data_IF_331031324421
#
_entry.id   IF_331031324421
#
_cell.length_a   1.000
_cell.length_b   1.000
_cell.length_c   1.000
_cell.angle_alpha   90.00
_cell.angle_beta   90.00
_cell.angle_gamma   90.00
#
_symmetry.space_group_name_H-M   'P 1'
#
loop_
_entity.id
_entity.type
_entity.pdbx_description
1 polymer ?
#
# COMPACT_ATOMS: atom_id res chain seq x y z
N UNK A 1 14.46 -16.17 -19.50
CA UNK A 1 15.82 -15.38 -18.81
C UNK A 1 16.01 -14.09 -19.78
N UNK A 2 16.24 -14.50 -21.53
CA UNK A 2 16.53 -13.16 -22.18
C UNK A 2 16.22 -11.87 -22.14
N UNK A 3 14.60 -12.01 -21.55
CA UNK A 3 13.80 -10.61 -21.41
C UNK A 3 14.59 -9.77 -20.05
N UNK A 4 14.83 -10.49 -19.09
CA UNK A 4 15.23 -9.47 -17.68
C UNK A 4 16.83 -8.94 -18.03
N UNK A 5 17.12 -9.77 -18.73
CA UNK A 5 19.21 -9.68 -19.03
C UNK A 5 18.88 -8.18 -20.08
N UNK A 6 18.38 -8.29 -21.17
CA UNK A 6 17.94 -7.22 -21.60
C UNK A 6 17.26 -5.96 -20.99
N UNK A 7 16.37 -6.23 -20.64
CA UNK A 7 15.95 -4.72 -19.23
C UNK A 7 16.63 -4.11 -18.33
N UNK A 8 18.14 -5.00 -17.41
CA UNK A 8 18.53 -4.62 -16.70
C UNK A 8 19.79 -4.22 -17.24
N UNK A 9 20.65 -4.14 -18.54
CA UNK A 9 21.17 -3.64 -19.41
C UNK A 9 20.85 -2.64 -19.68
N UNK A 10 19.44 -2.15 -20.10
CA UNK A 10 18.61 -0.79 -20.43
C UNK A 10 18.68 0.01 -19.39
N UNK A 11 18.61 -0.56 -18.17
CA UNK A 11 18.34 0.55 -17.13
C UNK A 11 19.83 0.70 -16.41
N UNK A 12 20.48 -0.22 -16.58
CA UNK A 12 22.21 0.01 -16.37
C UNK A 12 22.64 1.79 -17.36
N UNK A 13 22.46 1.52 -18.99
CA UNK A 13 22.45 2.18 -19.67
C UNK A 13 21.95 3.77 -19.17
N UNK A 14 20.69 3.99 -19.00
CA UNK A 14 20.43 4.93 -19.04
C UNK A 14 20.54 5.84 -17.41
N UNK A 15 20.82 4.66 -16.34
CA UNK A 15 21.81 5.64 -15.46
C UNK A 15 22.88 5.98 -15.65
N UNK A 16 24.05 5.34 -16.26
CA UNK A 16 25.37 5.38 -16.59
C UNK A 16 25.33 6.73 -17.53
N UNK A 17 24.35 7.04 -18.40
CA UNK A 17 23.63 8.43 -18.92
C UNK A 17 23.52 9.11 -18.31
N UNK A 18 22.74 9.20 -17.18
CA UNK A 18 22.64 10.37 -16.02
C UNK A 18 23.54 10.90 -14.94
N UNK A 19 24.38 10.25 -14.38
CA UNK A 19 25.21 9.64 -13.53
C UNK A 19 27.17 9.11 -14.11
N UNK A 20 27.39 9.13 -14.91
CA UNK A 20 28.87 8.63 -15.65
C UNK A 20 29.35 8.47 -14.52
N UNK A 21 29.94 9.20 -13.57
CA UNK A 21 30.54 8.82 -12.31
C UNK A 21 30.08 7.64 -11.20
N UNK A 22 28.60 7.44 -11.29
CA UNK A 22 28.05 6.60 -10.41
C UNK A 22 28.51 5.15 -10.72
N UNK A 23 28.92 4.32 -9.70
CA UNK A 23 30.20 2.94 -10.06
C UNK A 23 28.78 1.61 -9.69
N UNK A 24 28.45 1.24 -10.95
CA UNK A 24 27.77 -0.16 -10.97
C UNK A 24 28.11 -1.35 -10.81
N UNK A 25 28.96 -1.50 -9.59
CA UNK A 25 29.21 -3.00 -9.53
C UNK A 25 28.63 -4.13 -9.54
N UNK A 26 27.14 -3.94 -8.85
CA UNK A 26 26.21 -5.12 -9.15
C UNK A 26 24.78 -4.45 -9.30
N UNK A 27 24.03 -5.00 -9.92
CA UNK A 27 22.90 -4.85 -10.83
C UNK A 27 22.03 -6.19 -10.28
N UNK A 28 20.86 -5.74 -9.94
CA UNK A 28 19.62 -6.95 -9.53
C UNK A 28 18.27 -6.72 -10.24
N UNK A 29 17.54 -6.94 -11.04
CA UNK A 29 15.66 -6.69 -11.06
C UNK A 29 15.28 -7.36 -9.91
N UNK A 30 14.68 -6.74 -9.25
CA UNK A 30 14.06 -7.26 -7.99
C UNK A 30 12.25 -7.32 -8.86
N UNK A 31 11.62 -8.45 -7.89
CA UNK A 31 10.43 -8.82 -8.55
C UNK A 31 9.55 -7.53 -8.63
N UNK A 32 9.32 -7.25 -9.66
CA UNK A 32 8.23 -5.94 -10.58
C UNK A 32 7.28 -5.80 -9.77
N UNK A 33 6.94 -4.50 -9.45
CA UNK A 33 5.59 -4.19 -8.38
C UNK A 33 4.47 -3.99 -10.10
N UNK A 34 3.31 -3.50 -9.16
CA UNK A 34 2.76 -3.29 -10.39
C UNK A 34 2.69 -2.01 -11.30
N UNK A 35 3.27 -0.64 -10.49
CA UNK A 35 3.76 0.31 -11.53
C UNK A 35 4.90 0.69 -11.74
N UNK A 36 5.85 0.27 -11.04
CA UNK A 36 7.62 0.41 -11.34
C UNK A 36 8.38 -0.95 -11.47
N UNK A 37 9.74 -0.94 -12.60
CA UNK A 37 10.16 -1.85 -12.05
C UNK A 37 11.32 -1.38 -11.46
N UNK A 38 11.89 -2.47 -10.21
CA UNK A 38 12.98 -1.63 -9.19
C UNK A 38 13.99 -2.41 -9.17
N UNK A 39 14.54 -1.67 -9.25
CA UNK A 39 16.10 -2.49 -9.70
C UNK A 39 16.96 -1.85 -8.32
N UNK A 40 17.50 -3.30 -7.52
CA UNK A 40 18.90 -3.21 -6.51
C UNK A 40 20.08 -2.52 -7.06
N UNK A 41 20.71 -1.83 -6.71
CA UNK A 41 22.14 -1.18 -7.12
C UNK A 41 22.89 -1.52 -6.04
N UNK A 42 24.44 -2.19 -6.18
CA UNK A 42 25.42 -2.08 -5.10
C UNK A 42 24.95 -3.05 -3.84
N UNK A 43 23.71 -3.55 -3.71
CA UNK A 43 22.79 -4.19 -2.36
C UNK A 43 22.60 -2.71 -1.69
N UNK A 44 23.17 -1.10 -2.10
CA UNK A 44 22.69 -0.43 -1.33
C UNK A 44 21.96 0.85 -1.45
N UNK A 45 21.83 1.02 -2.97
CA UNK A 45 20.24 1.28 -3.91
C UNK A 45 19.51 0.80 -4.44
N UNK A 46 18.23 1.16 -4.10
CA UNK A 46 16.98 1.24 -5.07
C UNK A 46 16.82 2.24 -6.46
N UNK A 47 16.38 1.66 -7.06
CA UNK A 47 16.42 2.74 -8.62
C UNK A 47 14.73 1.73 -8.57
N UNK A 48 13.94 3.01 -9.29
CA UNK A 48 12.20 2.70 -9.40
C UNK A 48 12.15 3.56 -10.97
N UNK A 49 11.77 2.48 -11.98
CA UNK A 49 11.54 3.14 -13.26
C UNK A 49 10.38 2.77 -13.45
N UNK A 50 9.03 4.01 -13.81
CA UNK A 50 7.69 3.80 -14.02
C UNK A 50 7.17 2.94 -15.16
N UNK A 51 6.36 1.67 -14.96
CA UNK A 51 5.95 1.47 -16.32
C UNK A 51 5.59 2.10 -17.37
N UNK A 52 4.34 2.89 -16.80
CA UNK A 52 3.43 3.56 -17.66
C UNK A 52 4.14 5.43 -17.05
N UNK A 53 3.31 6.31 -17.82
CA UNK A 53 3.74 7.49 -17.96
C UNK A 53 2.83 8.43 -16.72
N UNK A 54 1.94 7.38 -16.11
CA UNK A 54 0.84 7.61 -15.18
C UNK A 54 1.69 8.09 -13.69
N UNK A 55 2.08 7.16 -13.33
CA UNK A 55 3.05 7.63 -12.13
C UNK A 55 3.48 8.84 -11.70
N UNK A 56 3.30 9.60 -10.89
CA UNK A 56 3.40 10.98 -10.98
C UNK A 56 4.15 10.75 -9.46
N UNK A 57 5.95 10.83 -9.77
CA UNK A 57 7.16 10.63 -8.83
C UNK A 57 7.03 12.35 -8.74
N UNK A 58 6.83 12.75 -9.06
CA UNK A 58 6.99 14.65 -8.40
C UNK A 58 6.32 14.88 -7.18
N UNK A 59 4.93 14.57 -7.23
CA UNK A 59 3.99 14.66 -5.86
C UNK A 59 4.64 13.93 -4.76
N UNK A 60 5.51 12.56 -5.05
CA UNK A 60 5.71 11.02 -4.32
C UNK A 60 6.92 11.89 -3.84
N UNK A 61 7.70 12.63 -4.65
CA UNK A 61 9.02 13.78 -3.93
C UNK A 61 8.73 14.72 -3.16
N UNK A 62 7.37 15.46 -3.78
CA UNK A 62 6.92 16.65 -2.55
C UNK A 62 7.13 16.32 -1.39
N UNK A 63 6.30 14.97 -1.10
CA UNK A 63 5.40 14.59 -0.15
C UNK A 63 6.47 13.79 0.64
N UNK A 64 7.74 13.25 0.41
CA UNK A 64 8.35 12.68 1.07
C UNK A 64 10.11 13.85 1.66
N UNK A 65 10.22 15.12 0.70
CA UNK A 65 10.48 16.36 1.09
C UNK A 65 9.72 16.85 2.74
N UNK A 66 8.32 17.08 2.63
CA UNK A 66 7.77 17.03 3.58
C UNK A 66 7.88 16.42 5.17
N UNK A 67 8.30 15.21 4.56
CA UNK A 67 8.08 13.92 5.59
C UNK A 67 9.71 13.98 6.03
N UNK A 68 10.64 14.16 5.39
CA UNK A 68 12.07 13.65 5.54
C UNK A 68 12.54 14.60 7.02
N UNK A 69 12.98 13.47 7.86
CA UNK A 69 14.02 14.01 9.37
C UNK A 69 12.75 14.38 9.92
N UNK A 70 11.28 13.83 10.16
CA UNK A 70 10.55 14.56 10.75
C UNK A 70 9.44 13.19 11.25
N UNK A 71 9.74 11.86 10.74
CA UNK A 71 9.00 10.91 10.77
C UNK A 71 9.99 9.90 11.47
N UNK A 72 9.95 9.41 12.49
CA UNK A 72 10.78 8.69 12.86
C UNK A 72 10.79 7.31 12.26
N UNK A 73 10.07 6.38 11.53
CA UNK A 73 10.84 5.08 10.70
C UNK A 73 11.28 5.81 9.41
N UNK A 74 11.99 5.43 8.73
CA UNK A 74 13.37 5.43 7.90
C UNK A 74 11.39 5.53 6.61
N UNK A 75 12.44 6.72 5.69
CA UNK A 75 11.56 6.88 4.27
C UNK A 75 12.04 6.53 3.24
N UNK A 76 12.07 6.64 2.04
CA UNK A 76 12.56 6.91 0.95
C UNK A 76 13.49 8.54 0.61
N UNK A 77 14.34 8.88 0.65
CA UNK A 77 15.07 9.79 0.32
C UNK A 77 16.10 9.98 -0.99
N UNK A 78 14.79 10.50 -2.17
CA UNK A 78 15.00 10.42 -3.85
C UNK A 78 16.79 11.35 -3.65
N UNK A 79 17.74 10.52 -3.74
CA UNK A 79 18.71 11.55 -4.00
C UNK A 79 19.12 10.92 -6.11
N UNK A 80 18.86 9.72 -6.24
CA UNK A 80 18.87 10.34 -8.10
C UNK A 80 17.54 10.60 -8.60
N UNK A 81 17.41 11.42 -9.71
CA UNK A 81 16.22 12.21 -10.67
C UNK A 81 16.60 11.56 -11.69
N UNK A 82 15.73 10.75 -12.49
CA UNK A 82 15.88 10.83 -14.30
C UNK A 82 16.13 11.88 -14.83
N UNK A 83 17.08 12.39 -15.44
CA UNK A 83 17.42 13.16 -17.00
C UNK A 83 17.06 13.29 -18.02
N UNK A 84 16.71 12.32 -18.81
CA UNK A 84 15.94 12.31 -19.96
C UNK A 84 14.95 10.97 -19.94
N UNK A 85 14.95 10.44 -18.80
CA UNK A 85 13.96 9.50 -18.58
C UNK A 85 13.14 9.20 -17.11
N UNK A 86 11.97 8.99 -16.95
CA UNK A 86 11.28 9.17 -15.49
C UNK A 86 12.33 8.17 -14.96
N UNK A 87 12.76 8.26 -13.66
CA UNK A 87 13.34 7.38 -12.53
C UNK A 87 13.98 8.19 -11.35
N UNK A 88 13.57 7.48 -10.34
CA UNK A 88 14.12 8.48 -8.96
C UNK A 88 14.75 6.68 -8.31
N UNK A 89 15.86 7.31 -7.76
CA UNK A 89 16.93 6.18 -6.63
C UNK A 89 17.26 6.85 -5.51
N UNK A 90 17.02 6.27 -4.70
CA UNK A 90 17.20 6.06 -3.15
C UNK A 90 18.07 5.25 -2.44
N UNK A 91 18.73 5.22 -1.25
CA UNK A 91 19.34 4.03 -0.26
C UNK A 91 18.70 3.68 0.33
N UNK A 92 18.81 1.84 -0.03
CA UNK A 92 17.65 0.99 0.43
C UNK A 92 17.68 0.98 2.08
N UNK A 93 16.09 0.81 2.61
CA UNK A 93 15.44 1.18 3.41
C UNK A 93 15.71 -0.51 3.85
N UNK A 94 16.74 -1.12 4.85
CA UNK A 94 17.35 -2.17 5.78
C UNK A 94 15.62 -2.57 6.37
N UNK A 95 16.02 -4.21 6.14
CA UNK A 95 14.39 -5.12 6.46
C UNK A 95 14.10 -5.75 5.57
N UNK A 96 13.09 -6.55 5.94
CA UNK A 96 12.38 -7.70 4.93
C UNK A 96 10.94 -7.49 5.27
N UNK A 97 10.20 -7.77 4.19
CA UNK A 97 8.84 -8.07 3.83
C UNK A 97 8.32 -8.62 5.30
N UNK A 98 7.21 -8.13 6.04
CA UNK A 98 6.36 -8.97 6.77
C UNK A 98 5.37 -10.04 6.03
N UNK A 99 5.47 -10.82 6.03
CA UNK A 99 5.23 -12.30 5.56
C UNK A 99 4.25 -12.72 6.10
N UNK A 100 2.59 -13.64 6.00
CA UNK A 100 1.92 -13.97 7.15
C UNK A 100 2.71 -14.84 8.03
N UNK A 101 3.56 -15.60 7.19
CA UNK A 101 4.45 -16.92 8.02
C UNK A 101 5.08 -16.15 9.29
N UNK A 102 5.86 -15.07 8.82
CA UNK A 102 6.57 -14.15 10.13
C UNK A 102 5.46 -13.86 10.85
N UNK A 103 4.42 -12.96 10.67
CA UNK A 103 3.43 -12.74 11.50
C UNK A 103 2.94 -13.46 12.49
N UNK A 104 2.43 -14.32 11.67
CA UNK A 104 2.56 -15.40 12.69
C UNK A 104 3.34 -16.23 13.98
N UNK A 105 4.77 -16.07 13.93
CA UNK A 105 5.59 -16.25 14.38
C UNK A 105 5.99 -15.63 15.57
N UNK A 106 5.53 -14.04 15.41
CA UNK A 106 5.73 -12.98 16.79
C UNK A 106 4.79 -13.78 17.85
N UNK A 107 5.68 -12.76 18.92
CA UNK A 107 5.21 -12.57 20.03
C UNK A 107 3.83 -12.02 19.98
N UNK A 108 2.94 -11.85 21.29
CA UNK A 108 2.03 -11.02 21.25
C UNK A 108 2.75 -9.58 21.63
N UNK A 109 3.91 -9.63 22.76
CA UNK A 109 4.61 -8.31 22.78
C UNK A 109 5.06 -7.52 21.30
N UNK A 110 5.76 -8.81 19.87
CA UNK A 110 6.40 -7.98 18.97
C UNK A 110 5.16 -7.55 18.56
N UNK A 111 3.65 -7.82 18.46
CA UNK A 111 2.53 -7.80 17.28
C UNK A 111 2.18 -6.46 17.89
N UNK A 112 2.19 -6.17 19.02
CA UNK A 112 1.63 -4.72 19.85
C UNK A 112 2.84 -4.15 19.41
N UNK A 113 4.21 -4.07 19.42
CA UNK A 113 5.20 -3.33 19.16
C UNK A 113 4.98 -2.69 17.48
N UNK A 114 5.13 -4.07 16.87
CA UNK A 114 4.53 -3.39 15.64
C UNK A 114 3.50 -2.72 14.83
N UNK A 115 2.38 -3.18 15.85
CA UNK A 115 1.10 -2.09 15.58
C UNK A 115 1.08 -0.87 16.04
N UNK A 116 2.07 -0.67 17.81
CA UNK A 116 2.56 0.47 17.72
C UNK A 116 3.73 1.69 16.88
N UNK A 117 4.20 1.02 16.19
CA UNK A 117 5.17 1.59 15.60
C UNK A 117 4.37 1.93 13.92
N UNK A 118 3.71 1.01 13.50
CA UNK A 118 2.51 1.27 12.33
C UNK A 118 1.03 2.59 12.88
N UNK A 119 0.75 2.37 13.96
CA UNK A 119 0.19 3.40 14.31
C UNK A 119 0.73 4.88 14.52
N UNK A 120 2.22 4.95 15.14
CA UNK A 120 2.51 6.04 14.87
C UNK A 120 3.17 6.58 13.95
N UNK A 121 3.16 5.85 12.59
CA UNK A 121 3.94 6.53 11.27
C UNK A 121 2.46 6.96 10.90
N UNK A 122 1.47 6.28 10.61
CA UNK A 122 0.44 7.16 10.41
C UNK A 122 -0.21 8.44 11.23
N UNK A 123 0.21 8.48 12.66
CA UNK A 123 -0.40 9.50 13.32
C UNK A 123 0.80 10.58 12.68
N UNK A 124 1.69 10.46 12.90
CA UNK A 124 3.07 11.53 12.23
C UNK A 124 2.76 11.98 10.88
N UNK A 125 2.17 11.02 9.81
CA UNK A 125 2.13 11.44 8.74
C UNK A 125 0.96 12.21 8.56
N UNK A 126 -0.14 11.78 9.12
CA UNK A 126 -1.36 12.88 9.54
C UNK A 126 -1.21 14.11 10.05
N UNK A 127 -0.33 14.36 10.42
CA UNK A 127 -0.11 15.35 11.94
C UNK A 127 0.99 16.35 10.67
N UNK A 128 1.68 15.99 9.71
CA UNK A 128 2.74 16.59 9.11
C UNK A 128 2.13 17.09 8.09
N UNK A 129 1.01 16.01 7.10
CA UNK A 129 0.37 16.27 5.88
C UNK A 129 -1.39 16.20 6.29
N UNK A 130 -1.70 17.60 7.57
CA UNK A 130 -3.23 17.73 7.44
C UNK A 130 -4.11 18.10 5.99
N UNK A 131 -5.37 17.56 6.21
CA UNK A 131 -6.00 18.33 4.93
C UNK A 131 -6.14 19.56 4.32
N UNK A 132 -5.95 20.57 5.15
CA UNK A 132 -5.29 21.42 4.71
C UNK A 132 -4.30 21.74 3.46
N UNK A 133 -3.51 20.92 3.38
CA UNK A 133 -2.18 20.97 2.41
C UNK A 133 -2.43 20.32 0.95
N UNK A 134 -4.19 19.89 1.26
CA UNK A 134 -4.72 18.98 0.08
C UNK A 134 -4.24 19.96 -1.26
N UNK A 135 -4.84 20.79 -1.22
CA UNK A 135 -5.10 22.26 -2.44
C UNK A 135 -3.61 22.30 -2.51
N UNK A 136 -2.54 22.47 -2.22
CA UNK A 136 -1.16 22.58 -1.71
C UNK A 136 -0.54 21.92 -3.12
N UNK A 137 -0.99 20.65 -2.96
CA UNK A 137 -0.48 19.64 -3.17
C UNK A 137 -0.79 18.97 -4.62
N UNK A 138 -2.22 19.74 -4.93
CA UNK A 138 -3.13 19.01 -5.84
C UNK A 138 -3.49 17.67 -5.92
N UNK A 139 -3.48 17.23 -4.50
CA UNK A 139 -4.48 15.98 -3.96
C UNK A 139 -5.86 15.94 -4.05
N UNK A 140 -6.11 15.26 -5.00
CA UNK A 140 -7.74 14.59 -5.23
C UNK A 140 -7.99 13.79 -4.81
N UNK A 141 -9.55 13.63 -4.15
CA UNK A 141 -9.84 11.98 -3.39
C UNK A 141 -9.65 10.39 -5.05
N UNK A 142 -9.44 9.45 -4.28
CA UNK A 142 -9.09 8.69 -4.94
C UNK A 142 -10.27 7.99 -5.20
N UNK A 143 -11.51 8.17 -4.88
CA UNK A 143 -12.93 7.74 -4.84
C UNK A 143 -12.90 6.72 -6.21
N UNK A 144 -12.14 6.70 -7.15
CA UNK A 144 -12.17 5.30 -8.41
C UNK A 144 -11.58 3.94 -8.35
N UNK A 145 -10.98 3.79 -7.10
CA UNK A 145 -9.89 2.99 -6.83
C UNK A 145 -10.23 1.58 -6.90
N UNK A 146 -11.41 1.87 -6.29
CA UNK A 146 -12.72 0.21 -6.28
C UNK A 146 -13.75 0.60 -7.14
N UNK A 147 -13.42 0.95 -8.66
CA UNK A 147 -14.84 1.24 -9.11
C UNK A 147 -16.12 0.05 -8.93
N UNK A 148 -17.23 0.52 -8.26
CA UNK A 148 -18.30 -0.16 -8.11
C UNK A 148 -18.58 -0.73 -9.37
N UNK A 149 -18.28 -0.23 -10.17
CA UNK A 149 -18.96 -0.51 -11.40
C UNK A 149 -18.36 -2.06 -12.21
N UNK A 150 -16.70 -2.43 -11.58
CA UNK A 150 -16.08 -3.29 -11.92
C UNK A 150 -16.79 -4.55 -11.19
N UNK A 151 -17.11 -4.42 -9.90
CA UNK A 151 -17.79 -5.49 -9.10
C UNK A 151 -19.17 -5.44 -9.67
N UNK A 152 -20.11 -4.35 -9.86
CA UNK A 152 -21.60 -5.04 -9.97
C UNK A 152 -20.76 -5.69 -11.58
N UNK A 153 -20.49 -5.32 -12.30
CA UNK A 153 -20.39 -6.08 -13.78
C UNK A 153 -19.50 -7.60 -14.00
N UNK A 154 -18.29 -7.23 -13.25
CA UNK A 154 -17.96 -8.77 -12.68
C UNK A 154 -17.89 -9.90 -11.89
N UNK A 155 -18.28 -9.50 -10.55
CA UNK A 155 -18.74 -10.30 -9.73
C UNK A 155 -20.15 -10.63 -9.46
N UNK A 156 -21.33 -9.87 -9.41
CA UNK A 156 -22.39 -9.49 -8.89
C UNK A 156 -23.30 -10.52 -9.87
N UNK A 157 -22.69 -10.03 -11.08
CA UNK A 157 -23.93 -11.08 -12.65
C UNK A 157 -22.98 -12.30 -13.16
N UNK A 158 -21.90 -12.88 -12.04
CA UNK A 158 -21.00 -14.15 -12.59
C UNK A 158 -20.97 -14.73 -10.78
N UNK A 159 -20.88 -14.47 -9.94
CA UNK A 159 -20.67 -15.54 -8.55
C UNK A 159 -21.62 -16.28 -7.82
N UNK A 160 -21.70 -17.35 -8.62
CA UNK A 160 -22.25 -18.43 -8.26
C UNK A 160 -23.11 -18.82 -6.83
N UNK A 161 -22.30 -18.32 -5.44
CA UNK A 161 -22.37 -18.11 -4.43
C UNK A 161 -23.21 -17.30 -4.03
N UNK A 162 -24.39 -17.56 -3.71
CA UNK A 162 -25.65 -16.11 -3.35
C UNK A 162 -25.26 -15.65 -1.74
N UNK A 163 -24.88 -16.38 -1.25
CA UNK A 163 -24.15 -16.09 0.34
C UNK A 163 -23.07 -15.05 0.50
N UNK A 164 -21.72 -15.14 -0.61
CA UNK A 164 -21.11 -14.59 -0.43
C UNK A 164 -21.49 -13.15 -1.60
N UNK A 165 -22.40 -13.10 -2.51
CA UNK A 165 -22.91 -12.13 -3.01
C UNK A 165 -23.37 -10.68 -2.01
N UNK A 166 -24.23 -11.93 -1.07
CA UNK A 166 -25.21 -11.08 -0.24
C UNK A 166 -24.77 -10.12 0.76
N UNK A 167 -23.28 -10.84 1.09
CA UNK A 167 -22.25 -10.26 2.07
C UNK A 167 -21.28 -9.30 1.19
N UNK A 168 -20.88 -9.26 -0.16
CA UNK A 168 -20.74 -8.40 -0.94
C UNK A 168 -21.16 -7.31 -1.17
N UNK A 169 -22.70 -7.40 -1.41
CA UNK A 169 -23.66 -6.05 -1.98
C UNK A 169 -23.55 -5.35 -0.85
N UNK A 170 -24.08 -6.04 0.46
CA UNK A 170 -24.19 -5.21 1.96
C UNK A 170 -22.92 -4.20 1.82
N UNK A 171 -21.76 -4.57 1.99
CA UNK A 171 -20.50 -4.13 1.65
C UNK A 171 -20.21 -2.78 0.80
N UNK A 172 -20.62 -3.16 -0.11
CA UNK A 172 -21.13 -2.46 -1.25
C UNK A 172 -21.35 -1.06 -1.11
N UNK A 173 -22.46 -0.97 -0.69
CA UNK A 173 -23.70 0.20 -0.43
C UNK A 173 -23.09 0.65 0.86
N UNK A 174 -22.61 0.16 2.09
CA UNK A 174 -22.02 1.22 3.00
C UNK A 174 -21.10 1.29 2.37
N UNK A 175 -20.30 0.90 1.40
CA UNK A 175 -18.78 1.84 1.02
C UNK A 175 -19.05 2.61 0.16
N UNK A 176 -20.36 2.74 -0.90
CA UNK A 176 -20.98 4.17 -1.38
C UNK A 176 -21.91 4.76 -0.44
N UNK A 177 -21.86 4.87 0.66
CA UNK A 177 -22.36 5.64 1.63
C UNK A 177 -21.06 6.49 2.05
N UNK A 178 -19.91 5.75 2.57
CA UNK A 178 -18.93 6.15 3.21
C UNK A 178 -18.14 7.13 2.01
N UNK A 179 -17.93 6.84 0.79
CA UNK A 179 -17.13 7.76 -0.15
C UNK A 179 -18.17 9.04 -0.38
N UNK A 180 -19.35 8.97 0.20
CA UNK A 180 -20.25 10.53 0.46
C UNK A 180 -19.98 11.15 1.40
N UNK A 181 -19.56 10.48 2.34
CA UNK A 181 -19.15 10.95 4.03
C UNK A 181 -17.84 12.37 3.49
N UNK A 182 -17.94 13.04 3.56
CA UNK A 182 -16.95 14.49 3.33
C UNK A 182 -16.48 14.47 5.29
N UNK A 183 -17.19 13.92 5.99
CA UNK A 183 -16.52 14.08 7.15
C UNK A 183 -15.43 13.02 7.91
N UNK A 184 -14.75 13.82 8.68
CA UNK A 184 -13.13 13.15 9.56
C UNK A 184 -12.49 12.75 7.79
N UNK A 185 -12.60 13.28 7.12
CA UNK A 185 -11.62 13.00 5.75
C UNK A 185 -9.89 13.79 6.09
N UNK A 186 -8.93 13.41 5.60
CA UNK A 186 -8.06 13.09 5.72
C UNK A 186 -6.67 13.03 4.46
N UNK A 187 -5.62 13.22 4.47
CA UNK A 187 -4.74 13.38 3.44
C UNK A 187 -4.56 11.53 3.69
N UNK A 188 -4.53 10.77 3.28
CA UNK A 188 -4.20 9.33 3.28
C UNK A 188 -3.14 8.54 2.66
N UNK A 189 -1.81 8.28 3.51
CA UNK A 189 -0.81 7.18 3.07
C UNK A 189 -1.29 5.83 1.87
N UNK A 190 -2.47 5.12 2.17
CA UNK A 190 -3.54 4.59 1.32
C UNK A 190 -2.97 2.68 1.22
N UNK A 191 -1.62 3.06 1.34
CA UNK A 191 -1.11 1.51 1.18
C UNK A 191 0.26 0.98 1.79
N UNK A 192 -0.44 1.22 3.22
CA UNK A 192 0.15 0.55 4.64
C UNK A 192 -0.29 -0.84 4.18
N UNK A 193 0.56 -1.48 3.76
CA UNK A 193 0.71 -3.32 4.12
C UNK A 193 2.00 -4.21 4.07
N UNK A 194 2.17 -5.50 3.97
CA UNK A 194 3.23 -6.20 3.87
C UNK A 194 4.09 -6.17 3.41
N UNK A 195 4.25 -6.24 2.17
CA UNK A 195 5.44 -5.48 1.26
C UNK A 195 5.81 -3.87 1.21
N UNK A 196 5.17 -2.93 1.68
CA UNK A 196 5.63 -1.43 1.65
C UNK A 196 6.28 -1.43 3.09
N UNK A 197 6.86 -2.00 3.65
CA UNK A 197 6.96 -2.01 4.55
C UNK A 197 8.81 -2.93 4.85
N UNK A 198 9.83 -2.47 5.98
CA UNK A 198 10.71 -2.88 6.04
C UNK A 198 10.83 -3.37 7.58
N UNK A 199 10.57 -4.63 7.88
CA UNK A 199 10.30 -5.02 9.25
C UNK A 199 11.81 -6.06 9.78
N UNK A 200 12.29 -5.68 10.84
CA UNK A 200 13.66 -6.10 11.15
C UNK A 200 13.22 -6.82 12.26
N UNK A 201 13.49 -8.11 11.96
CA UNK A 201 13.37 -9.58 13.09
C UNK A 201 13.82 -9.42 14.30
N UNK A 202 15.31 -8.85 13.95
CA UNK A 202 15.65 -9.06 15.53
C UNK A 202 15.51 -8.01 16.62
N UNK A 203 15.27 -6.88 16.02
CA UNK A 203 14.25 -5.95 17.24
C UNK A 203 12.75 -6.27 17.26
N UNK A 204 11.84 -6.90 16.38
CA UNK A 204 10.72 -6.99 16.16
C UNK A 204 9.94 -5.54 16.20
N UNK A 205 10.62 -4.09 15.28
CA UNK A 205 10.26 -3.33 15.11
C UNK A 205 10.07 -2.89 13.40
N UNK A 206 9.34 -1.77 12.92
CA UNK A 206 9.73 -1.45 11.57
C UNK A 206 10.74 -0.58 11.18
N UNK A 207 11.47 -1.06 10.78
CA UNK A 207 12.81 0.45 10.15
C UNK A 207 11.89 1.23 9.13
N UNK A 208 11.01 0.81 8.58
CA UNK A 208 10.89 1.91 7.52
C UNK A 208 10.32 1.55 6.61
N UNK A 209 9.31 2.68 6.07
CA UNK A 209 7.71 2.72 5.21
C UNK A 209 8.31 3.08 3.83
N UNK A 210 8.07 2.53 2.79
CA UNK A 210 7.92 3.28 1.45
C UNK A 210 6.82 3.20 0.69
N UNK A 211 7.12 3.82 -0.90
CA UNK A 211 5.82 3.74 -1.36
C UNK A 211 4.84 4.72 -1.57
N UNK A 212 5.23 5.79 -1.72
CA UNK A 212 4.39 7.07 -1.21
C UNK A 212 3.32 7.22 -3.04
N UNK A 213 3.12 6.96 -3.83
CA UNK A 213 2.65 7.06 -4.76
C UNK A 213 1.09 6.85 -4.85
N UNK A 214 0.52 6.05 -3.72
CA UNK A 214 -0.92 5.85 -3.67
C UNK A 214 -1.52 7.17 -2.58
N UNK A 215 -0.86 8.44 -2.23
CA UNK A 215 -1.63 9.52 -1.27
C UNK A 215 -2.68 10.00 -2.09
N UNK A 216 -3.44 10.25 -1.24
CA UNK A 216 -4.65 10.91 -1.85
C UNK A 216 -5.72 11.15 -0.40
N UNK A 217 -6.80 12.27 -0.98
CA UNK A 217 -7.52 12.61 -0.11
C UNK A 217 -9.34 11.27 -0.16
N UNK A 218 -8.62 11.28 1.48
CA UNK A 218 -9.84 10.23 1.33
C UNK A 218 -10.76 10.23 3.28
N UNK A 219 -11.70 9.72 3.10
CA UNK A 219 -12.34 9.31 4.47
C UNK A 219 -11.30 8.34 5.18
N UNK A 220 -11.08 8.76 6.50
CA UNK A 220 -10.05 8.03 7.37
C UNK A 220 -10.34 6.60 7.50
N UNK A 221 -11.66 5.79 7.64
CA UNK A 221 -11.84 4.33 7.40
C UNK A 221 -10.79 3.55 6.42
N UNK A 222 -10.81 4.41 4.71
CA UNK A 222 -10.21 4.30 3.58
C UNK A 222 -8.96 3.67 4.46
N UNK A 223 -7.88 4.45 5.33
CA UNK A 223 -6.35 4.07 5.57
C UNK A 223 -5.86 3.40 6.06
N UNK A 224 -6.94 2.45 6.45
CA UNK A 224 -6.32 0.73 7.19
C UNK A 224 -7.05 -0.73 6.35
N UNK A 225 -7.68 -0.05 5.25
CA UNK A 225 -8.52 -1.53 4.76
C UNK A 225 -7.41 -2.76 4.21
N UNK A 226 -6.24 -1.85 3.11
CA UNK A 226 -4.98 -2.91 3.06
C UNK A 226 -4.25 -3.74 4.60
N UNK A 227 -4.29 -3.03 5.39
CA UNK A 227 -4.18 -4.00 6.90
C UNK A 227 -5.24 -5.00 6.80
N UNK A 228 -6.79 -4.26 6.85
CA UNK A 228 -7.58 -5.56 7.18
C UNK A 228 -7.65 -6.80 6.87
N UNK A 229 -7.00 -6.50 5.14
CA UNK A 229 -7.17 -7.38 4.33
C UNK A 229 -5.98 -8.53 4.07
N UNK A 230 -4.63 -8.00 5.10
CA UNK A 230 -3.48 -8.87 5.34
C UNK A 230 -4.00 -9.63 5.87
N UNK A 231 -4.33 -8.72 7.61
CA UNK A 231 -4.32 -9.64 9.19
C UNK A 231 -5.26 -8.46 9.75
N UNK A 232 -6.62 -8.99 9.82
CA UNK A 232 -7.20 -8.69 10.65
C UNK A 232 -7.20 -7.92 11.82
N UNK A 233 -6.55 -8.70 12.96
CA UNK A 233 -6.16 -8.62 13.88
C UNK A 233 -5.02 -7.68 14.19
N UNK A 234 -3.98 -7.17 13.46
CA UNK A 234 -3.20 -6.78 13.11
C UNK A 234 -3.86 -5.34 12.94
N UNK A 235 -4.34 -5.48 11.78
CA UNK A 235 -5.45 -3.95 11.72
C UNK A 235 -6.19 -3.21 12.73
N UNK A 236 -6.89 -4.22 13.82
CA UNK A 236 -7.80 -3.99 14.53
C UNK A 236 -6.72 -3.23 15.55
N UNK A 237 -5.62 -3.93 16.22
CA UNK A 237 -4.48 -3.39 17.42
C UNK A 237 -3.81 -1.96 16.63
N UNK A 238 -3.39 -1.96 15.61
CA UNK A 238 -3.30 -0.54 14.78
C UNK A 238 -4.26 0.32 15.08
N UNK A 239 -5.54 0.27 14.50
CA UNK A 239 -6.61 0.93 14.77
C UNK A 239 -6.59 1.66 16.08
N UNK A 240 -6.44 0.36 17.02
CA UNK A 240 -6.57 1.13 18.46
C UNK A 240 -5.50 1.30 19.10
N UNK A 241 -4.58 1.27 18.64
CA UNK A 241 -3.31 2.21 18.94
C UNK A 241 -3.77 3.50 18.48
N UNK A 242 -3.94 3.72 16.92
CA UNK A 242 -3.85 5.10 16.44
C UNK A 242 -4.81 6.20 16.99
N UNK A 243 -6.09 5.04 16.96
CA UNK A 243 -7.44 6.04 18.26
C UNK A 243 -6.88 6.71 18.88
N UNK A 244 -5.98 6.02 20.11
CA UNK A 244 -5.53 6.37 21.16
C UNK A 244 -4.84 7.60 21.56
N UNK A 245 -3.74 7.75 20.35
CA UNK A 245 -2.33 8.52 19.98
C UNK A 245 -3.75 9.62 19.39
N UNK A 246 -4.22 9.97 18.69
CA UNK A 246 -4.92 10.82 17.40
C UNK A 246 -6.32 11.64 18.14
N UNK A 247 -6.98 10.95 19.25
CA UNK A 247 -8.13 11.40 19.52
C UNK A 247 -9.39 10.63 18.73
N UNK A 248 -8.53 10.57 17.31
CA UNK A 248 -9.89 10.03 16.27
C UNK A 248 -10.66 9.34 16.33
N UNK A 249 -11.90 9.11 15.50
CA UNK A 249 -13.44 8.30 16.30
C UNK A 249 -12.92 7.55 14.62
N UNK A 250 -12.73 6.35 14.57
CA UNK A 250 -12.53 5.33 13.17
C UNK A 250 -13.46 3.89 13.59
N UNK A 251 -14.36 3.65 12.59
CA UNK A 251 -15.22 2.38 12.72
C UNK A 251 -14.84 1.35 11.99
N UNK A 252 -14.19 0.55 13.04
CA UNK A 252 -14.06 -1.16 12.64
C UNK A 252 -13.97 -1.35 11.37
N UNK A 253 -16.15 -1.54 11.27
CA UNK A 253 -17.01 -1.92 10.60
C UNK A 253 -16.90 -0.95 9.40
N UNK A 254 -16.41 -0.01 9.18
CA UNK A 254 -16.11 0.94 7.87
C UNK A 254 -14.97 -0.07 7.27
N UNK A 255 -13.90 0.43 8.00
CA UNK A 255 -12.80 -0.09 7.44
C UNK A 255 -12.60 -2.00 6.72
N UNK A 256 -13.53 -2.34 7.66
CA UNK A 256 -13.96 -3.92 7.18
C UNK A 256 -14.75 -4.27 5.92
N UNK A 257 -15.96 -3.24 5.67
CA UNK A 257 -16.61 -2.77 4.55
C UNK A 257 -15.70 -2.41 3.47
N UNK A 258 -14.42 -1.73 3.80
CA UNK A 258 -13.99 -0.97 2.52
C UNK A 258 -12.76 -2.25 2.21
N UNK A 259 -12.26 -3.16 3.34
CA UNK A 259 -11.84 -4.45 2.78
C UNK A 259 -12.41 -5.28 2.34
N UNK A 260 -13.57 -5.66 2.07
CA UNK A 260 -14.08 -6.81 1.46
C UNK A 260 -14.47 -6.21 -0.12
N UNK A 261 -15.09 -4.69 -0.35
CA UNK A 261 -15.47 -4.20 -1.36
C UNK A 261 -13.63 -3.93 -2.33
N UNK A 262 -12.90 -3.92 -1.70
CA UNK A 262 -11.44 -3.87 -2.54
C UNK A 262 -11.30 -5.08 -2.91
N UNK A 263 -11.32 -6.01 -1.91
CA UNK A 263 -11.08 -7.89 -2.21
C UNK A 263 -12.21 -8.02 -3.49
N UNK A 264 -13.48 -7.63 -3.43
CA UNK A 264 -14.34 -7.98 -4.28
C UNK A 264 -13.95 -7.16 -5.53
N UNK A 265 -13.36 -5.87 -5.86
CA UNK A 265 -13.12 -4.96 -6.91
C UNK A 265 -11.43 -6.16 -7.83
N UNK A 266 -10.68 -6.61 -7.08
CA UNK A 266 -9.88 -7.42 -7.30
C UNK A 266 -10.07 -9.05 -7.86
N UNK A 267 -10.88 -9.25 -7.53
CA UNK A 267 -12.32 -10.42 -8.09
C UNK A 267 -12.32 -10.35 -9.24
N UNK A 268 -13.28 -8.76 -9.32
CA UNK A 268 -14.02 -8.67 -10.61
C UNK A 268 -12.07 -8.36 -11.97
N UNK A 269 -11.16 -7.86 -11.25
CA UNK A 269 -10.70 -7.77 -12.29
C UNK A 269 -9.95 -8.73 -12.59
N UNK A 270 -9.91 -10.06 -11.72
CA UNK A 270 -9.21 -10.60 -12.02
C UNK A 270 -10.39 -12.15 -13.05
N UNK A 271 -11.43 -11.69 -12.68
CA UNK A 271 -12.16 -12.96 -13.61
C UNK A 271 -12.67 -13.40 -15.17
N UNK A 272 -12.05 -12.29 -15.65
CA UNK A 272 -11.05 -12.72 -16.70
C UNK A 272 -9.83 -14.44 -17.12
N UNK A 273 -9.45 -14.55 -15.73
CA UNK A 273 -8.42 -15.61 -15.85
C UNK A 273 -9.02 -16.47 -14.24
N UNK A 274 -10.15 -17.17 -14.17
CA UNK A 274 -10.93 -17.35 -13.50
C UNK A 274 -10.14 -18.49 -12.17
N UNK A 275 -8.58 -19.30 -13.09
CA UNK A 275 -8.03 -20.23 -12.76
C UNK A 275 -6.39 -19.62 -12.39
N UNK A 276 -6.75 -18.59 -12.45
CA UNK A 276 -5.42 -18.37 -12.02
C UNK A 276 -5.18 -17.80 -10.35
N UNK A 277 -4.03 -17.96 -10.00
CA UNK A 277 -3.72 -17.93 -8.45
C UNK A 277 -4.22 -16.63 -7.50
N UNK A 278 -3.93 -15.72 -8.36
CA UNK A 278 -4.61 -14.22 -8.14
C UNK A 278 -6.16 -14.41 -7.91
N UNK A 279 -6.79 -14.38 -8.47
CA UNK A 279 -8.40 -14.94 -8.66
C UNK A 279 -8.56 -16.17 -7.18
N UNK A 280 -7.83 -16.97 -7.05
CA UNK A 280 -7.96 -18.13 -6.12
C UNK A 280 -7.97 -17.39 -4.65
N UNK A 281 -6.80 -16.71 -4.69
CA UNK A 281 -6.43 -15.77 -3.43
C UNK A 281 -7.48 -14.50 -3.08
N UNK A 282 -7.67 -14.14 -3.94
CA UNK A 282 -8.93 -13.03 -3.48
C UNK A 282 -10.44 -13.95 -3.32
N UNK A 283 -11.05 -15.02 -3.80
CA UNK A 283 -11.91 -15.13 -3.47
C UNK A 283 -11.73 -16.20 -2.01
N UNK A 284 -10.79 -16.52 -2.03
CA UNK A 284 -10.41 -16.97 -0.29
C UNK A 284 -10.22 -16.27 0.59
N UNK A 285 -9.91 -14.58 0.36
CA UNK A 285 -9.50 -13.65 1.32
C UNK A 285 -11.10 -13.06 1.57
N UNK A 286 -12.01 -13.17 0.24
CA UNK A 286 -13.48 -12.73 0.93
C UNK A 286 -14.16 -14.01 1.23
N UNK A 287 -13.91 -15.09 1.53
CA UNK A 287 -14.36 -16.04 1.88
C UNK A 287 -14.05 -15.75 3.43
N UNK A 288 -12.56 -16.11 3.66
CA UNK A 288 -11.64 -16.07 5.35
C UNK A 288 -12.71 -14.51 6.18
N UNK A 289 -13.06 -13.47 5.23
CA UNK A 289 -13.02 -11.80 5.76
C UNK A 289 -15.22 -12.51 5.96
N UNK A 290 -15.54 -13.15 5.32
CA UNK A 290 -16.80 -13.53 5.89
C UNK A 290 -17.42 -14.40 7.07
N UNK A 291 -16.18 -15.53 7.10
CA UNK A 291 -15.85 -16.50 8.51
C UNK A 291 -15.84 -15.44 9.76
N UNK A 292 -15.18 -14.21 9.35
CA UNK A 292 -14.67 -13.18 10.61
C UNK A 292 -16.31 -12.62 10.63
N UNK A 293 -16.99 -12.42 10.30
CA UNK A 293 -18.42 -11.52 10.68
C UNK A 293 -19.07 -12.78 11.74
N UNK A 294 -19.47 -13.58 11.53
CA UNK A 294 -19.94 -14.45 11.99
C UNK A 294 -19.36 -14.60 13.70
N UNK A 295 -18.42 -14.37 14.38
CA UNK A 295 -17.86 -14.36 15.25
C UNK A 295 -18.24 -12.85 16.49
N UNK A 296 -18.24 -12.39 15.83
CA UNK A 296 -18.70 -11.09 16.34
C UNK A 296 -19.88 -10.70 16.17
#
# INVERSE_FOLDING_TARGET
>A
MKTNESQINKFKKIIKQDYPDFKIESIKLLKAGWCNFVVEINKTYIFRFPKKDDVDLDLEAKILKILKGRITLEIPVYEFFGKKSSYVGYKKITGQPLTATLLKSLSLKSKQLLASDMANFLYEFHKLLPITKAKQLNLGSDNHKWRPEVIQKYVIGKLRNKKLLDFIEINLDKYLELIKDKSNLIIAYNDLHQNNIAFNKKSSRLNGIFDFGDVAVEHISIEFYRLFSFDPELATNVIKQYKKISGRKISVERVFGTAVVSIAAMLGVYNRQPNSKKYKDALNDLLRLKSLKRLG
#
